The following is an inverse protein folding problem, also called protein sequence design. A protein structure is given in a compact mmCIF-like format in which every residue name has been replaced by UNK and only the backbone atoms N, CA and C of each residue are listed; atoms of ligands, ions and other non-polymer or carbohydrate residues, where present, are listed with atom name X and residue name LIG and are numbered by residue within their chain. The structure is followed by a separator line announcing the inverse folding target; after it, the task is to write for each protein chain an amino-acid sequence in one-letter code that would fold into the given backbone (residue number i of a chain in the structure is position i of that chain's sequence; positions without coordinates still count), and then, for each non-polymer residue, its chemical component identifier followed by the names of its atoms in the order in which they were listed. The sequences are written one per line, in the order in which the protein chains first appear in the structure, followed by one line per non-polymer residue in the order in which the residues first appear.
data_IF_834822236805
#
_entry.id   IF_834822236805
#
_cell.length_a   1.000
_cell.length_b   1.000
_cell.length_c   1.000
_cell.angle_alpha   90.00
_cell.angle_beta   90.00
_cell.angle_gamma   90.00
#
_symmetry.space_group_name_H-M   'P 1'
#
loop_
_entity.id
_entity.type
_entity.pdbx_description
1 polymer ?
#
# COMPACT_ATOMS: atom_id res chain seq x y z
N UNK A 1 -25.19 19.12 34.94
CA UNK A 1 -25.48 20.02 34.04
C UNK A 1 -25.96 20.04 32.38
N UNK A 2 -26.88 20.34 31.86
CA UNK A 2 -27.58 20.39 30.87
C UNK A 2 -27.55 21.85 29.90
N UNK A 3 -26.83 22.08 29.18
CA UNK A 3 -27.51 23.65 28.42
C UNK A 3 -27.70 23.06 27.18
N UNK A 4 -28.67 23.43 27.01
CA UNK A 4 -29.48 23.15 25.35
C UNK A 4 -29.60 24.34 24.65
N UNK A 5 -28.76 24.15 23.48
CA UNK A 5 -28.73 25.63 22.44
C UNK A 5 -30.07 25.79 21.96
N UNK A 6 -30.79 26.68 21.53
CA UNK A 6 -32.51 26.94 21.56
C UNK A 6 -32.03 28.03 20.40
N UNK A 7 -32.53 27.87 19.32
CA UNK A 7 -33.94 29.10 18.44
C UNK A 7 -32.26 29.66 17.62
N UNK A 8 -32.59 30.51 16.34
CA UNK A 8 -33.47 30.35 15.45
C UNK A 8 -33.65 30.87 14.59
N UNK A 9 -35.09 30.43 13.55
CA UNK A 9 -35.44 30.44 12.23
C UNK A 9 -35.53 31.83 12.03
N UNK A 10 -35.27 32.07 10.71
CA UNK A 10 -35.49 33.30 9.82
C UNK A 10 -36.46 33.12 8.73
N UNK A 11 -37.77 33.51 8.54
CA UNK A 11 -38.52 32.91 6.67
C UNK A 11 -38.10 34.54 6.47
N UNK A 12 -38.67 34.68 5.61
CA UNK A 12 -39.19 35.64 5.01
C UNK A 12 -38.92 35.74 3.32
N UNK A 13 -40.46 35.64 3.04
CA UNK A 13 -40.67 35.33 1.92
C UNK A 13 -40.44 36.94 0.74
N UNK A 14 -40.54 36.63 -0.64
CA UNK A 14 -40.70 38.16 -1.53
C UNK A 14 -40.01 37.40 -2.83
N UNK A 15 -41.67 37.83 -3.77
CA UNK A 15 -41.35 37.37 -4.64
C UNK A 15 -42.38 38.60 -5.55
N UNK A 16 -41.84 38.89 -6.44
CA UNK A 16 -42.45 39.99 -7.17
C UNK A 16 -41.76 39.91 -8.50
N UNK A 17 -42.68 39.48 -9.41
CA UNK A 17 -43.09 39.60 -10.69
C UNK A 17 -42.19 41.03 -12.12
N UNK A 18 -41.45 41.46 -12.55
CA UNK A 18 -41.81 42.18 -13.47
C UNK A 18 -40.94 41.94 -15.26
N UNK A 19 -41.94 41.70 -16.12
CA UNK A 19 -41.52 40.83 -17.35
C UNK A 19 -41.47 42.16 -18.06
N UNK A 20 -40.05 42.48 -18.52
CA UNK A 20 -40.06 43.76 -20.05
C UNK A 20 -39.06 43.04 -20.76
N UNK A 21 -39.82 42.87 -22.10
CA UNK A 21 -39.05 41.78 -22.87
C UNK A 21 -38.54 43.29 -23.98
N UNK A 22 -37.18 43.54 -24.40
CA UNK A 22 -37.07 44.45 -24.98
C UNK A 22 -36.20 43.84 -26.28
N UNK A 23 -37.08 43.15 -27.56
CA UNK A 23 -36.15 43.22 -28.91
C UNK A 23 -35.15 43.89 -29.19
N UNK A 24 -33.84 43.94 -29.56
CA UNK A 24 -33.35 44.97 -30.94
C UNK A 24 -31.80 44.62 -30.83
N UNK A 25 -31.97 43.62 -32.20
CA UNK A 25 -31.06 43.79 -33.46
C UNK A 25 -29.77 42.96 -33.23
N UNK A 26 -29.26 42.25 -33.69
CA UNK A 26 -28.78 41.66 -34.46
C UNK A 26 -27.41 42.53 -34.78
N UNK A 27 -26.02 42.49 -34.31
CA UNK A 27 -25.10 42.68 -35.57
C UNK A 27 -24.10 41.94 -35.27
N UNK A 28 -23.88 41.28 -36.55
CA UNK A 28 -22.35 40.21 -36.42
C UNK A 28 -21.36 40.90 -35.88
N UNK A 29 -20.52 39.79 -34.91
CA UNK A 29 -19.36 39.69 -34.83
C UNK A 29 -18.64 38.56 -35.21
N UNK A 30 -18.24 37.38 -35.87
CA UNK A 30 -17.36 36.67 -35.90
C UNK A 30 -16.53 36.18 -34.85
N UNK A 31 -16.69 35.51 -33.93
CA UNK A 31 -15.47 35.05 -33.58
C UNK A 31 -15.40 33.84 -33.37
N UNK A 32 -14.48 33.61 -33.76
CA UNK A 32 -13.15 32.08 -34.30
C UNK A 32 -13.03 31.62 -33.59
N UNK A 33 -13.51 30.06 -33.27
CA UNK A 33 -13.18 28.90 -31.92
C UNK A 33 -11.24 29.35 -31.66
N UNK A 34 -11.39 29.31 -30.41
CA UNK A 34 -10.15 29.14 -30.25
C UNK A 34 -9.55 27.65 -29.89
N UNK A 35 -9.26 27.61 -31.26
CA UNK A 35 -8.12 26.20 -31.34
C UNK A 35 -6.47 26.47 -30.22
N UNK A 36 -6.50 25.70 -29.74
CA UNK A 36 -5.00 25.18 -29.35
C UNK A 36 -5.28 25.20 -27.45
N UNK A 37 -6.00 25.07 -27.21
CA UNK A 37 -4.98 24.48 -25.48
C UNK A 37 -4.91 22.91 -25.68
N UNK A 38 -4.00 22.76 -25.65
CA UNK A 38 -3.40 20.87 -25.52
C UNK A 38 -4.14 20.67 -23.89
N UNK A 39 -5.58 19.49 -24.44
CA UNK A 39 -5.10 19.17 -23.00
C UNK A 39 -4.47 18.43 -22.94
N UNK A 40 -3.67 17.76 -21.58
CA UNK A 40 -2.55 17.59 -21.72
C UNK A 40 -2.99 15.92 -21.51
N UNK A 41 -2.30 15.29 -22.56
CA UNK A 41 -2.40 14.11 -23.00
C UNK A 41 -1.79 13.96 -21.61
N UNK A 42 -2.11 12.50 -20.69
CA UNK A 42 -1.41 12.33 -19.67
C UNK A 42 -0.25 11.38 -20.00
N UNK A 43 1.04 11.76 -20.27
CA UNK A 43 2.02 10.92 -20.02
C UNK A 43 2.07 9.98 -19.95
N UNK A 44 1.55 8.87 -20.94
CA UNK A 44 2.11 7.74 -19.92
C UNK A 44 3.23 6.98 -19.92
N UNK A 45 3.58 7.48 -18.55
CA UNK A 45 5.14 7.48 -17.91
C UNK A 45 5.53 5.99 -18.44
N UNK A 46 6.74 5.88 -19.20
CA UNK A 46 7.21 4.61 -19.31
C UNK A 46 7.91 4.45 -18.24
N UNK A 47 7.41 3.47 -17.81
CA UNK A 47 7.74 2.62 -16.62
C UNK A 47 9.32 2.46 -16.66
N UNK A 48 10.33 2.69 -15.48
CA UNK A 48 11.44 1.97 -15.91
C UNK A 48 12.00 0.32 -15.30
N UNK A 49 10.91 -0.32 -14.81
CA UNK A 49 11.11 -1.66 -15.07
C UNK A 49 9.94 -2.28 -14.38
N UNK A 50 9.46 -3.72 -15.04
CA UNK A 50 8.17 -4.64 -14.44
C UNK A 50 8.84 -5.84 -13.45
N UNK A 51 7.70 -5.90 -12.85
CA UNK A 51 8.26 -7.33 -11.67
C UNK A 51 7.15 -7.69 -11.28
N UNK A 52 7.27 -8.24 -10.10
CA UNK A 52 6.01 -8.82 -9.22
C UNK A 52 6.45 -8.59 -8.28
N UNK A 53 5.55 -8.50 -6.95
CA UNK A 53 5.09 -7.80 -5.61
C UNK A 53 5.84 -8.96 -5.37
N UNK A 54 7.36 -8.97 -4.22
CA UNK A 54 8.20 -9.91 -3.81
C UNK A 54 7.07 -11.11 -2.60
N UNK A 55 6.12 -10.37 -2.24
CA UNK A 55 5.57 -10.89 -1.03
C UNK A 55 4.29 -10.04 -1.01
N UNK A 56 3.24 -10.68 0.52
CA UNK A 56 2.07 -9.69 0.62
C UNK A 56 2.49 -8.05 0.89
N UNK A 57 1.97 -7.09 0.33
CA UNK A 57 2.65 -5.68 0.53
C UNK A 57 1.29 -4.65 0.85
N UNK A 58 1.13 -5.07 2.46
CA UNK A 58 0.11 -3.80 3.35
C UNK A 58 0.23 -2.55 2.84
N UNK A 59 -1.00 -1.80 3.01
CA UNK A 59 -1.44 -0.38 2.28
C UNK A 59 -2.12 0.08 2.74
N UNK A 60 -2.30 1.37 2.72
CA UNK A 60 -3.40 2.53 3.64
C UNK A 60 -3.43 3.42 2.68
N UNK A 61 -4.28 3.25 1.58
CA UNK A 61 -4.59 4.03 0.81
C UNK A 61 -3.94 3.81 -0.77
N UNK A 62 -3.09 4.64 -1.53
CA UNK A 62 -2.01 4.06 -2.08
C UNK A 62 -0.99 4.12 -1.63
N UNK A 63 -0.44 3.92 -0.40
CA UNK A 63 0.71 3.82 0.42
C UNK A 63 1.27 2.82 0.86
N UNK A 64 2.24 2.15 0.29
CA UNK A 64 3.01 0.82 0.60
C UNK A 64 4.03 1.23 1.50
N UNK A 65 4.10 1.14 2.89
CA UNK A 65 5.26 1.64 3.58
C UNK A 65 6.64 0.17 3.96
N UNK A 66 7.93 0.46 4.25
CA UNK A 66 8.60 -0.53 4.57
C UNK A 66 7.99 -0.67 6.14
N UNK A 67 7.41 -0.12 6.64
CA UNK A 67 6.28 -1.20 7.93
C UNK A 67 5.90 -2.01 7.63
N UNK A 68 5.27 -2.31 6.49
CA UNK A 68 4.31 -3.30 6.27
C UNK A 68 3.38 -3.64 7.25
N UNK A 69 2.66 -2.95 7.88
CA UNK A 69 1.52 -3.47 8.91
C UNK A 69 0.93 -4.24 8.77
N UNK A 70 1.03 -5.27 9.78
CA UNK A 70 0.07 -6.67 9.23
C UNK A 70 -1.30 -6.94 9.56
N UNK A 71 -1.99 -5.10 9.82
CA UNK A 71 -3.40 -5.25 10.08
C UNK A 71 -4.12 -4.81 9.01
N UNK A 72 -3.21 -4.20 8.13
CA UNK A 72 -3.46 -3.37 6.95
C UNK A 72 -4.50 -4.66 5.74
N UNK A 73 -5.16 -4.17 5.03
CA UNK A 73 -5.23 -4.60 3.66
C UNK A 73 -3.71 -5.32 2.96
N UNK A 74 -3.73 -6.02 2.09
CA UNK A 74 -2.27 -6.01 1.40
C UNK A 74 -2.55 -6.77 -0.06
N UNK A 75 -1.56 -6.24 -1.07
CA UNK A 75 -1.38 -6.81 -2.07
C UNK A 75 -0.53 -8.43 -2.35
N UNK A 76 -1.14 -9.07 -2.70
CA UNK A 76 -0.84 -10.42 -2.59
C UNK A 76 0.74 -10.68 -2.98
N UNK A 77 1.35 -11.60 -2.34
CA UNK A 77 2.93 -11.91 -3.28
C UNK A 77 2.43 -12.86 -4.82
N UNK A 78 3.67 -12.03 -5.90
CA UNK A 78 3.20 -12.39 -7.07
C UNK A 78 2.66 -11.04 -8.19
N UNK A 79 1.73 -10.64 -7.61
CA UNK A 79 0.64 -9.21 -8.26
C UNK A 79 1.90 -8.92 -9.05
N UNK A 80 1.35 -8.09 -10.46
CA UNK A 80 2.54 -7.46 -11.28
C UNK A 80 2.30 -5.87 -10.58
N UNK A 81 3.80 -5.61 -10.95
CA UNK A 81 3.98 -4.24 -10.55
C UNK A 81 5.06 -3.97 -11.46
N UNK A 82 4.92 -2.57 -11.73
CA UNK A 82 5.27 -2.00 -13.38
C UNK A 82 5.76 -0.59 -12.24
N UNK A 83 7.33 -0.39 -12.24
CA UNK A 83 7.99 0.94 -11.36
C UNK A 83 8.02 1.58 -12.41
N UNK A 84 7.31 3.19 -12.27
CA UNK A 84 7.26 4.37 -12.99
C UNK A 84 8.37 5.08 -12.58
N UNK A 85 8.58 5.27 -11.54
CA UNK A 85 10.20 6.10 -11.02
C UNK A 85 10.22 5.84 -9.80
N UNK A 86 11.53 6.54 -9.19
CA UNK A 86 12.45 6.53 -8.03
C UNK A 86 12.51 8.20 -7.48
N UNK A 87 11.66 8.54 -6.50
CA UNK A 87 12.16 9.88 -6.57
C UNK A 87 12.01 10.23 -4.87
N UNK A 88 12.93 10.74 -4.21
CA UNK A 88 13.39 10.96 -3.08
C UNK A 88 13.12 9.68 -2.16
N UNK A 89 12.26 9.81 -1.06
CA UNK A 89 12.47 8.46 -0.77
C UNK A 89 11.00 7.51 -0.83
N UNK A 90 10.67 7.69 -1.94
CA UNK A 90 9.41 6.76 -3.03
C UNK A 90 9.54 6.60 -3.98
N UNK A 91 8.88 5.96 -4.51
CA UNK A 91 8.87 5.09 -5.62
C UNK A 91 7.28 4.94 -5.97
N UNK A 92 7.16 5.39 -7.77
CA UNK A 92 5.52 5.59 -8.42
C UNK A 92 5.12 4.46 -8.80
N UNK A 93 4.43 3.22 -8.76
CA UNK A 93 4.52 2.32 -9.23
C UNK A 93 2.71 1.93 -9.62
N UNK A 94 2.46 1.52 -10.94
CA UNK A 94 0.93 0.33 -11.43
C UNK A 94 1.18 -0.89 -10.42
N UNK A 95 0.21 -1.06 -9.51
CA UNK A 95 -0.11 -2.41 -9.30
C UNK A 95 -1.35 -3.12 -9.87
N UNK A 96 -1.63 -3.89 -10.58
CA UNK A 96 -2.51 -4.58 -11.17
C UNK A 96 -3.97 -3.05 -12.09
N UNK A 97 -2.41 -2.07 -12.34
CA UNK A 97 -3.79 -0.93 -13.49
C UNK A 97 -3.75 0.19 -12.27
N UNK A 98 -3.76 0.05 -11.04
CA UNK A 98 -3.79 1.11 -10.11
C UNK A 98 -2.43 1.67 -9.82
N UNK A 99 -2.91 3.25 -9.43
CA UNK A 99 -1.47 4.04 -9.19
C UNK A 99 -1.40 3.40 -7.79
N UNK A 100 0.17 3.54 -7.03
CA UNK A 100 0.58 3.21 -6.03
C UNK A 100 1.37 3.56 -5.76
N UNK A 101 1.92 3.93 -4.53
CA UNK A 101 3.26 4.66 -3.80
C UNK A 101 4.02 3.34 -3.16
N UNK A 102 5.55 3.34 -3.41
CA UNK A 102 5.98 2.08 -2.37
C UNK A 102 7.13 3.62 -1.37
N UNK A 103 6.94 3.54 -0.14
CA UNK A 103 7.58 4.77 1.11
C UNK A 103 8.80 3.87 1.57
N UNK A 104 9.98 4.26 1.41
CA UNK A 104 10.99 3.82 2.12
C UNK A 104 10.78 4.89 3.53
N UNK A 105 9.56 4.26 4.27
CA UNK A 105 9.43 4.93 5.88
C UNK A 105 10.70 5.70 6.70
N UNK A 106 11.00 4.43 7.01
CA UNK A 106 12.27 3.87 8.61
C UNK A 106 13.58 3.59 8.08
N UNK A 107 13.31 2.73 6.86
CA UNK A 107 15.05 2.25 6.81
C UNK A 107 16.13 3.37 5.64
N UNK A 108 15.81 4.66 5.74
CA UNK A 108 16.28 5.49 5.00
C UNK A 108 18.26 5.77 5.25
N UNK A 109 18.65 5.47 6.31
CA UNK A 109 19.93 4.95 6.49
C UNK A 109 20.62 4.05 6.54
N UNK A 110 20.05 2.61 6.18
CA UNK A 110 20.58 1.25 5.84
C UNK A 110 20.31 1.10 4.66
N UNK A 111 19.48 1.45 3.83
CA UNK A 111 19.57 1.11 2.19
C UNK A 111 19.13 2.69 1.31
N UNK A 112 18.74 2.49 0.21
CA UNK A 112 18.64 3.54 -0.55
C UNK A 112 16.92 2.66 -1.07
N UNK A 113 16.66 4.28 -1.12
CA UNK A 113 15.12 3.53 -1.89
C UNK A 113 14.94 3.03 -3.01
N UNK A 114 16.43 2.39 -3.79
CA UNK A 114 16.25 1.76 -5.23
C UNK A 114 16.50 0.16 -5.03
N UNK A 115 17.78 0.55 -4.08
CA UNK A 115 18.05 -1.15 -2.97
C UNK A 115 16.33 -1.38 -2.24
N UNK A 116 16.10 -0.76 -1.95
CA UNK A 116 14.64 -1.52 -0.71
C UNK A 116 13.47 -1.75 -2.39
N UNK A 117 13.24 -1.08 -3.06
CA UNK A 117 12.34 -1.06 -4.38
C UNK A 117 12.66 -2.97 -4.81
N UNK A 118 13.73 -3.14 -4.95
CA UNK A 118 14.53 -3.76 -5.96
C UNK A 118 14.67 -5.10 -5.03
N UNK A 119 14.14 -5.01 -3.77
CA UNK A 119 13.76 -6.40 -2.32
C UNK A 119 11.87 -6.67 -2.96
N UNK A 120 11.22 -5.39 -2.97
CA UNK A 120 9.79 -5.89 -3.17
C UNK A 120 9.33 -5.81 -4.36
N UNK A 121 9.64 -5.45 -5.95
CA UNK A 121 9.49 -5.80 -6.61
C UNK A 121 10.21 -6.57 -7.49
N UNK A 122 10.28 -8.03 -7.46
CA UNK A 122 11.45 -8.62 -8.21
C UNK A 122 10.74 -8.91 -9.91
N UNK A 123 11.85 -9.67 -10.24
CA UNK A 123 11.81 -9.75 -11.17
C UNK A 123 10.81 -11.77 -11.43
N UNK A 124 11.04 -12.55 -11.31
CA UNK A 124 10.59 -14.09 -11.17
C UNK A 124 9.28 -13.64 -9.75
N UNK A 125 8.13 -14.38 -11.05
CA UNK A 125 7.07 -14.51 -10.15
C UNK A 125 6.92 -15.41 -8.74
N UNK A 126 7.29 -14.90 -7.86
CA UNK A 126 6.96 -15.94 -6.70
C UNK A 126 5.98 -16.74 -6.04
N UNK A 127 5.01 -16.74 -7.34
CA UNK A 127 3.89 -17.72 -7.15
C UNK A 127 4.68 -19.39 -7.63
N UNK A 128 5.70 -19.53 -8.84
CA UNK A 128 6.03 -20.38 -9.40
C UNK A 128 6.87 -21.33 -7.93
N UNK A 129 7.30 -20.28 -6.71
CA UNK A 129 8.14 -20.99 -6.09
C UNK A 129 6.84 -21.54 -4.68
N UNK A 130 5.99 -20.55 -4.57
CA UNK A 130 4.80 -21.02 -3.92
C UNK A 130 4.09 -22.22 -3.91
N UNK A 131 3.94 -22.44 -5.23
CA UNK A 131 3.17 -23.57 -5.72
C UNK A 131 4.12 -24.94 -5.30
N UNK A 132 5.43 -25.11 -4.92
CA UNK A 132 5.99 -26.25 -4.32
C UNK A 132 5.79 -26.39 -2.77
N UNK A 133 5.08 -25.08 -2.28
CA UNK A 133 5.38 -25.26 -0.73
C UNK A 133 4.47 -25.94 -0.78
N UNK A 134 3.92 -26.55 0.92
CA UNK A 134 3.23 -27.31 1.55
C UNK A 134 1.75 -26.78 1.49
N UNK A 135 1.05 -27.23 1.36
CA UNK A 135 -0.65 -26.53 1.41
C UNK A 135 -1.58 -25.72 2.80
N UNK A 136 -0.68 -26.16 3.69
CA UNK A 136 -0.47 -25.47 5.36
C UNK A 136 0.77 -24.27 4.70
N UNK A 137 1.31 -24.02 4.69
CA UNK A 137 2.48 -22.60 4.50
C UNK A 137 1.64 -21.70 3.07
N UNK A 138 1.11 -22.32 2.28
CA UNK A 138 0.13 -21.47 1.07
C UNK A 138 -0.88 -21.19 1.87
N UNK A 139 -1.29 -21.46 2.50
CA UNK A 139 -2.78 -21.36 3.17
C UNK A 139 -2.34 -19.98 3.95
N UNK A 140 -1.29 -20.09 4.80
CA UNK A 140 -0.57 -19.20 5.60
C UNK A 140 -0.47 -17.58 4.75
N UNK A 141 0.46 -17.74 4.09
CA UNK A 141 0.59 -16.79 2.79
C UNK A 141 0.00 -16.36 2.34
N UNK A 142 -1.38 -16.89 2.06
CA UNK A 142 -2.87 -16.34 1.35
C UNK A 142 -3.28 -15.55 2.22
N UNK A 143 -3.19 -15.64 3.84
CA UNK A 143 -3.50 -15.12 5.26
C UNK A 143 -2.86 -13.93 5.86
N UNK A 144 -1.78 -13.65 5.27
CA UNK A 144 -0.34 -13.25 5.75
C UNK A 144 -0.27 -13.41 6.85
N UNK A 145 -0.09 -15.20 7.19
CA UNK A 145 0.07 -15.51 8.57
C UNK A 145 1.23 -16.12 8.57
N UNK A 146 1.82 -16.45 9.88
CA UNK A 146 2.71 -17.64 9.94
C UNK A 146 2.33 -18.78 10.88
N UNK A 147 3.29 -19.02 10.72
CA UNK A 147 3.22 -20.80 11.40
C UNK A 147 4.84 -21.44 11.91
N UNK A 148 4.67 -22.02 12.65
CA UNK A 148 5.91 -22.62 13.19
C UNK A 148 6.71 -23.34 11.81
N UNK A 149 7.84 -23.59 11.78
CA UNK A 149 8.61 -24.53 10.94
C UNK A 149 8.72 -23.53 9.48
N UNK A 150 7.82 -22.18 9.08
CA UNK A 150 8.09 -21.78 7.95
C UNK A 150 9.56 -21.33 8.39
N UNK A 151 9.89 -21.18 6.64
CA UNK A 151 11.43 -20.92 6.64
C UNK A 151 11.86 -18.89 6.45
N UNK A 152 12.84 -18.71 6.28
CA UNK A 152 12.98 -17.41 6.49
C UNK A 152 12.55 -16.43 5.27
N UNK A 153 12.52 -17.28 3.97
CA UNK A 153 11.78 -16.59 2.64
C UNK A 153 10.43 -17.46 2.65
N UNK A 154 10.00 -18.28 3.34
CA UNK A 154 8.42 -18.54 3.38
C UNK A 154 7.85 -17.09 4.16
N UNK A 155 8.47 -16.78 5.38
CA UNK A 155 7.92 -15.77 6.43
C UNK A 155 8.01 -14.08 5.50
N UNK A 156 9.15 -13.99 4.28
CA UNK A 156 9.32 -12.97 3.89
C UNK A 156 8.26 -12.95 2.88
N UNK A 157 8.05 -14.03 1.95
CA UNK A 157 6.43 -14.03 0.94
C UNK A 157 4.85 -13.71 1.89
N UNK A 158 5.18 -14.08 3.35
CA UNK A 158 4.04 -14.13 3.76
C UNK A 158 3.41 -12.74 4.06
N UNK A 159 4.77 -11.88 4.90
CA UNK A 159 4.71 -10.97 5.70
C UNK A 159 5.58 -9.56 5.37
N UNK A 160 6.46 -9.22 3.56
CA UNK A 160 7.05 -8.95 3.66
C UNK A 160 8.23 -8.96 3.95
N UNK A 161 9.27 -8.08 4.39
CA UNK A 161 10.59 -7.94 4.47
C UNK A 161 10.28 -7.13 5.66
N UNK A 162 11.31 -7.82 7.15
CA UNK A 162 11.25 -6.27 8.04
C UNK A 162 12.05 -5.07 8.10
N UNK A 163 11.30 -4.85 8.71
CA UNK A 163 11.82 -3.15 8.54
C UNK A 163 13.58 -3.35 8.33
N UNK A 164 14.63 -2.36 7.64
CA UNK A 164 15.58 -2.35 8.03
C UNK A 164 16.38 -1.78 9.06
N UNK A 165 15.78 -0.86 9.41
CA UNK A 165 16.57 0.33 10.71
C UNK A 165 15.95 -0.77 11.70
N UNK A 166 14.92 -1.83 12.41
CA UNK A 166 14.76 -2.64 12.82
C UNK A 166 15.48 -4.04 12.77
N UNK A 167 16.13 -4.09 11.44
CA UNK A 167 16.61 -5.70 11.40
C UNK A 167 17.74 -5.13 10.35
N UNK A 168 18.60 -4.78 10.56
CA UNK A 168 20.09 -4.66 9.87
C UNK A 168 21.07 -5.49 9.53
N UNK A 169 20.53 -6.41 10.07
CA UNK A 169 21.05 -7.87 9.34
C UNK A 169 19.70 -8.89 9.60
N UNK A 170 19.99 -9.26 8.58
CA UNK A 170 18.55 -10.57 8.77
C UNK A 170 18.73 -12.19 9.25
N UNK A 171 20.09 -11.87 9.53
CA UNK A 171 20.76 -12.87 10.08
C UNK A 171 20.78 -13.33 11.86
N UNK A 172 20.05 -11.98 12.25
CA UNK A 172 19.97 -12.34 13.68
C UNK A 172 18.77 -13.30 14.25
N UNK A 173 18.55 -13.18 15.79
CA UNK A 173 18.14 -14.47 15.98
C UNK A 173 17.05 -14.58 15.77
N UNK A 174 15.57 -13.12 16.14
CA UNK A 174 14.89 -13.12 15.83
C UNK A 174 14.53 -11.70 14.25
N UNK A 175 13.38 -11.62 13.55
CA UNK A 175 13.07 -10.23 13.44
C UNK A 175 11.63 -9.61 14.45
N UNK A 176 11.59 -8.44 13.92
CA UNK A 176 10.93 -7.51 14.43
C UNK A 176 10.07 -6.87 13.12
N UNK A 177 9.33 -7.39 13.71
CA UNK A 177 7.77 -6.70 12.34
C UNK A 177 6.66 -6.09 13.35
N UNK A 178 5.63 -5.35 12.38
CA UNK A 178 4.60 -5.19 13.20
C UNK A 178 3.21 -5.30 12.75
N UNK A 179 2.31 -5.39 13.67
CA UNK A 179 1.11 -5.79 13.68
C UNK A 179 0.57 -3.69 12.94
N UNK A 180 0.54 -3.45 13.72
CA UNK A 180 0.02 -1.70 14.26
C UNK A 180 1.63 -0.49 14.64
N UNK A 181 1.22 0.50 13.96
CA UNK A 181 2.11 1.28 14.72
C UNK A 181 2.54 1.25 15.91
N UNK A 182 1.95 0.65 17.26
CA UNK A 182 2.09 0.38 18.81
C UNK A 182 2.34 -1.09 19.10
N UNK A 183 1.87 -2.24 17.85
CA UNK A 183 1.76 -3.54 17.79
C UNK A 183 3.19 -4.28 17.55
N UNK A 184 3.84 -4.32 18.00
CA UNK A 184 5.48 -5.16 17.50
C UNK A 184 5.09 -6.59 17.92
N UNK A 185 5.67 -7.26 16.74
CA UNK A 185 5.63 -8.44 17.49
C UNK A 185 6.86 -9.27 16.52
N UNK A 186 7.86 -10.51 17.27
CA UNK A 186 9.20 -11.15 16.70
C UNK A 186 8.54 -12.20 16.63
N UNK A 187 9.80 -12.88 15.09
CA UNK A 187 9.52 -14.21 15.05
C UNK A 187 11.07 -14.95 15.17
N UNK A 188 11.08 -15.77 16.12
CA UNK A 188 12.29 -16.38 16.62
C UNK A 188 12.89 -17.57 15.22
N UNK A 189 14.36 -17.67 15.05
CA UNK A 189 14.35 -18.86 14.51
C UNK A 189 15.11 -19.67 15.15
N UNK A 190 15.22 -21.14 14.53
CA UNK A 190 15.92 -22.20 15.44
C UNK A 190 16.25 -23.02 13.94
N UNK A 191 17.72 -22.93 13.63
CA UNK A 191 18.14 -24.08 12.46
C UNK A 191 17.59 -23.35 10.97
N UNK A 192 17.29 -22.17 10.99
CA UNK A 192 16.68 -21.54 9.51
C UNK A 192 15.20 -21.34 9.39
N UNK A 193 14.30 -21.92 10.37
CA UNK A 193 12.64 -22.19 10.62
C UNK A 193 12.17 -21.16 11.77
N UNK A 194 10.97 -21.02 11.58
CA UNK A 194 10.32 -20.31 12.98
C UNK A 194 10.28 -21.43 13.82
N UNK A 195 10.72 -20.82 14.92
CA UNK A 195 10.64 -21.17 16.62
C UNK A 195 9.59 -20.55 17.14
N UNK A 196 9.30 -19.77 16.90
CA UNK A 196 8.12 -18.79 17.96
C UNK A 196 7.84 -17.38 17.41
N UNK A 197 6.32 -17.14 17.24
CA UNK A 197 5.94 -16.00 17.19
C UNK A 197 5.69 -15.61 18.24
N UNK A 198 6.11 -13.95 19.15
CA UNK A 198 6.07 -13.63 20.37
C UNK A 198 5.41 -11.90 20.08
N UNK A 199 4.92 -11.50 21.20
CA UNK A 199 4.30 -10.02 21.05
C UNK A 199 3.29 -9.88 22.02
N UNK A 200 2.32 -9.33 21.79
CA UNK A 200 1.05 -9.15 22.46
C UNK A 200 0.52 -10.42 21.99
N UNK A 201 -0.47 -10.71 23.31
CA UNK A 201 -1.43 -11.81 22.99
C UNK A 201 -2.22 -12.45 21.55
N UNK A 202 -3.27 -10.61 21.45
CA UNK A 202 -3.99 -10.57 20.45
C UNK A 202 -3.22 -10.80 19.23
N UNK A 203 -2.41 -10.15 18.90
CA UNK A 203 -1.13 -9.77 17.39
C UNK A 203 -0.52 -11.42 17.51
N UNK A 204 -0.48 -12.27 18.69
CA UNK A 204 -0.26 -13.35 17.99
C UNK A 204 -0.81 -14.07 17.42
N UNK A 205 -2.13 -14.08 18.45
CA UNK A 205 -3.44 -14.48 17.55
C UNK A 205 -4.01 -14.21 16.51
N UNK A 206 -3.56 -13.03 15.96
CA UNK A 206 -3.56 -12.38 14.15
C UNK A 206 -2.76 -13.22 13.38
N UNK A 207 -1.21 -12.88 14.06
CA UNK A 207 -0.14 -13.33 12.69
C UNK A 207 -0.25 -15.12 12.98
N UNK A 208 -0.64 -16.09 13.81
CA UNK A 208 -0.57 -17.35 13.93
C UNK A 208 -2.08 -18.18 13.01
N UNK A 209 -1.20 -18.95 11.63
CA UNK A 209 -2.15 -19.95 10.75
C UNK A 209 -2.17 -20.55 11.97
N UNK A 210 -3.45 -21.29 12.28
CA UNK A 210 -3.90 -22.38 13.19
C UNK A 210 -4.56 -23.16 12.43
N UNK A 211 -4.44 -23.69 11.22
CA UNK A 211 -4.55 -24.78 10.27
C UNK A 211 -6.04 -25.58 10.44
N UNK A 212 -7.11 -24.84 10.45
CA UNK A 212 -8.41 -25.10 10.11
C UNK A 212 -8.88 -24.89 8.56
#
# INVERSE_FOLDING_TARGET
MKEKFVFSRFSVLGAVFCVIALLSACKGSDTKPEEGKPVAEAKKETGIRSGYACCNLHYSGDWISDSNLAQLPFIAAGTPIKVLRIDGYRAYVEVDGKPMRLGHDYGRAEETTEQWVNKLVVLDDPKVKMAKYSPAVRNAIAKGQLMKGMTKEQVIISVGHPQTNENQRLDGPYWRYWWSSFGPYYVYWTKGSVSKIDGHSETVGYMTYKGK
#
